data_IF_999695861691
#
_entry.id   IF_999695861691
#
_cell.length_a   1.000
_cell.length_b   1.000
_cell.length_c   1.000
_cell.angle_alpha   90.00
_cell.angle_beta   90.00
_cell.angle_gamma   90.00
#
_symmetry.space_group_name_H-M   'P 1'
#
loop_
_entity.id
_entity.type
_entity.pdbx_description
1 polymer ?
#
# COMPACT_ATOMS: atom_id res chain seq x y z
N UNK A 1 -8.05 11.29 -13.10
CA UNK A 1 -7.54 11.17 -11.84
C UNK A 1 -8.49 10.08 -11.55
N UNK A 2 -9.13 9.65 -10.57
CA UNK A 2 -9.64 9.06 -9.69
C UNK A 2 -10.04 7.56 -10.72
N UNK A 3 -9.45 7.31 -11.67
CA UNK A 3 -10.09 6.09 -12.47
C UNK A 3 -8.37 5.30 -12.56
N UNK A 4 -7.19 6.73 -12.71
CA UNK A 4 -5.68 5.68 -12.56
C UNK A 4 -5.40 5.11 -11.02
N UNK A 5 -6.05 5.73 -10.03
CA UNK A 5 -5.48 5.13 -8.76
C UNK A 5 -6.34 4.00 -8.86
N UNK A 6 -7.81 3.34 -9.26
CA UNK A 6 -8.32 2.71 -9.29
C UNK A 6 -7.85 1.46 -10.24
N UNK A 7 -7.43 1.92 -11.64
CA UNK A 7 -6.50 1.25 -11.76
C UNK A 7 -5.26 0.52 -12.14
N UNK A 8 -4.26 1.67 -11.34
CA UNK A 8 -3.45 1.25 -10.54
C UNK A 8 -3.12 0.04 -8.85
N UNK A 9 -3.99 0.81 -8.57
CA UNK A 9 -4.53 -0.63 -7.07
C UNK A 9 -5.18 -1.78 -7.86
N UNK A 10 -6.13 -1.73 -9.00
CA UNK A 10 -6.79 -3.12 -9.28
C UNK A 10 -5.85 -3.73 -10.09
N UNK A 11 -4.97 -2.85 -11.11
CA UNK A 11 -3.94 -3.64 -11.92
C UNK A 11 -2.78 -4.37 -10.84
N UNK A 12 -2.20 -3.83 -10.12
CA UNK A 12 -1.11 -3.83 -8.92
C UNK A 12 -1.39 -4.52 -8.18
N UNK A 13 -2.98 -4.33 -7.26
CA UNK A 13 -2.65 -5.30 -6.29
C UNK A 13 -4.01 -6.34 -6.45
N UNK A 14 -4.99 -6.03 -7.64
CA UNK A 14 -6.10 -6.79 -7.90
C UNK A 14 -6.13 -8.20 -8.77
N UNK A 15 -5.06 -8.12 -9.38
CA UNK A 15 -4.79 -9.23 -9.90
C UNK A 15 -3.82 -10.68 -10.09
N UNK A 16 -2.78 -9.92 -9.72
CA UNK A 16 -1.06 -10.33 -9.85
C UNK A 16 -1.17 -10.20 -8.72
N UNK A 17 -1.03 -11.53 -7.52
CA UNK A 17 -0.23 -11.08 -6.25
C UNK A 17 1.01 -11.03 -6.40
N UNK A 18 1.71 -9.58 -5.75
CA UNK A 18 3.20 -9.28 -5.83
C UNK A 18 4.37 -10.28 -5.71
N UNK A 19 3.68 -11.19 -5.01
CA UNK A 19 4.24 -12.39 -4.05
C UNK A 19 4.79 -13.22 -5.50
N UNK A 20 4.04 -13.59 -6.43
CA UNK A 20 4.72 -14.45 -7.74
C UNK A 20 5.43 -13.49 -8.16
N UNK A 21 5.95 -12.02 -8.49
CA UNK A 21 6.73 -11.51 -9.23
C UNK A 21 8.21 -11.55 -7.84
N UNK A 22 8.42 -11.27 -6.14
CA UNK A 22 8.81 -11.88 -5.46
C UNK A 22 9.85 -12.77 -4.80
N UNK A 23 8.65 -14.12 -4.99
CA UNK A 23 9.13 -15.15 -4.88
C UNK A 23 9.37 -15.88 -3.78
N UNK A 24 9.11 -14.98 -2.97
CA UNK A 24 8.51 -15.40 -1.22
C UNK A 24 7.80 -14.23 -0.50
N UNK A 25 6.93 -14.43 0.49
CA UNK A 25 6.08 -13.20 1.26
C UNK A 25 7.49 -12.52 1.85
N UNK A 26 7.37 -11.19 1.99
CA UNK A 26 8.72 -10.66 2.32
C UNK A 26 8.41 -9.23 1.74
N UNK A 27 7.72 -8.44 3.30
CA UNK A 27 7.32 -6.96 3.26
C UNK A 27 8.29 -5.83 2.82
N UNK A 28 9.73 -6.27 2.64
CA UNK A 28 10.84 -5.41 2.75
C UNK A 28 11.19 -5.44 1.25
N UNK A 29 10.89 -6.39 0.41
CA UNK A 29 11.30 -6.68 -1.31
C UNK A 29 9.89 -6.11 -1.79
N UNK A 30 8.74 -6.44 -0.90
CA UNK A 30 7.53 -5.64 -1.93
C UNK A 30 7.66 -4.32 -1.52
N UNK A 31 8.07 -3.17 -0.48
CA UNK A 31 8.32 -1.93 0.00
C UNK A 31 9.36 -1.53 -1.39
N UNK A 32 10.51 -2.11 -1.31
CA UNK A 32 11.49 -1.74 -2.52
C UNK A 32 10.99 -1.49 -3.77
N UNK A 33 10.28 -2.79 -4.20
CA UNK A 33 9.19 -3.31 -5.76
C UNK A 33 8.26 -2.05 -5.84
N UNK A 34 7.39 -1.68 -5.07
CA UNK A 34 6.96 -0.37 -5.04
C UNK A 34 7.16 1.02 -5.18
N UNK A 35 8.38 1.35 -4.71
CA UNK A 35 9.14 2.77 -4.60
C UNK A 35 9.67 2.61 -5.91
N UNK A 36 10.33 1.43 -6.41
CA UNK A 36 11.01 1.17 -7.76
C UNK A 36 10.18 1.68 -8.75
N UNK A 37 9.15 1.11 -8.71
CA UNK A 37 7.98 1.10 -9.90
C UNK A 37 7.16 2.69 -10.08
N UNK A 38 6.98 3.45 -8.59
CA UNK A 38 6.99 4.91 -8.33
C UNK A 38 7.71 5.60 -8.89
N UNK A 39 9.17 5.44 -9.19
CA UNK A 39 9.84 5.83 -9.63
C UNK A 39 9.77 5.77 -11.30
N UNK A 40 9.52 4.65 -11.93
CA UNK A 40 9.84 4.35 -13.29
C UNK A 40 8.49 4.98 -13.88
N UNK A 41 7.19 4.66 -13.03
CA UNK A 41 6.19 6.05 -13.58
C UNK A 41 6.17 7.09 -13.38
N UNK A 42 6.91 7.52 -12.65
CA UNK A 42 7.52 9.45 -12.49
C UNK A 42 8.28 9.21 -13.93
N UNK A 43 9.24 8.79 -13.94
CA UNK A 43 10.18 9.11 -15.12
C UNK A 43 9.47 8.66 -16.55
N UNK A 44 8.24 7.91 -16.74
CA UNK A 44 7.23 8.12 -17.71
C UNK A 44 6.44 8.83 -18.22
N UNK A 45 5.54 8.93 -16.49
CA UNK A 45 4.55 9.96 -16.82
C UNK A 45 4.12 11.41 -16.29
N UNK A 46 5.85 11.21 -15.58
CA UNK A 46 5.55 12.49 -14.27
C UNK A 46 4.83 12.34 -13.52
N UNK A 47 4.21 11.65 -13.17
CA UNK A 47 2.88 11.14 -12.47
C UNK A 47 3.32 10.43 -11.13
N UNK A 48 2.86 10.34 -10.22
CA UNK A 48 3.42 10.06 -8.75
C UNK A 48 2.02 9.24 -8.58
N UNK A 49 1.98 7.81 -8.62
CA UNK A 49 1.20 7.20 -7.26
C UNK A 49 1.09 7.01 -5.81
N UNK A 50 0.52 8.13 -5.58
CA UNK A 50 0.58 8.70 -3.92
C UNK A 50 -0.93 7.78 -3.10
N UNK A 51 -0.14 6.88 -2.22
CA UNK A 51 -0.87 6.41 -1.57
C UNK A 51 -1.66 7.55 -0.70
N UNK A 52 -1.88 8.35 -0.83
CA UNK A 52 -1.70 9.61 0.53
C UNK A 52 -3.23 9.41 1.38
N UNK A 53 -2.72 9.16 2.48
CA UNK A 53 -3.81 8.44 3.56
C UNK A 53 -2.97 7.39 4.52
N UNK A 54 -2.21 6.38 3.29
CA UNK A 54 -2.24 5.09 4.03
C UNK A 54 -0.92 5.47 4.77
N UNK A 55 0.06 6.27 4.72
CA UNK A 55 1.04 5.94 5.49
C UNK A 55 0.42 6.69 6.91
N UNK A 56 -0.51 7.77 7.14
CA UNK A 56 -1.19 8.10 7.66
C UNK A 56 -1.85 7.66 8.38
N UNK A 57 -2.75 6.46 8.21
CA UNK A 57 -3.91 5.53 8.04
C UNK A 57 -2.92 4.28 9.55
N UNK A 58 -1.84 3.84 8.86
CA UNK A 58 -0.94 2.86 9.63
C UNK A 58 -0.22 3.43 11.00
N UNK A 59 0.32 4.89 10.50
CA UNK A 59 0.49 5.58 11.57
C UNK A 59 -0.67 5.76 13.30
N UNK A 60 -1.66 5.99 12.76
CA UNK A 60 -3.05 6.15 13.22
C UNK A 60 -3.29 4.38 13.86
N UNK A 61 -3.43 3.67 13.13
CA UNK A 61 -3.71 2.49 13.56
C UNK A 61 -2.62 1.83 14.40
N UNK A 62 -1.50 2.09 14.62
CA UNK A 62 -0.03 1.12 15.40
C UNK A 62 -0.24 2.35 16.25
N UNK A 63 -0.60 3.69 16.57
CA UNK A 63 -0.32 4.61 17.47
C UNK A 63 0.79 5.38 17.65
N UNK A 64 1.21 5.08 16.15
CA UNK A 64 3.12 5.67 16.09
C UNK A 64 3.13 6.98 15.64
N UNK A 65 4.16 7.55 16.58
CA UNK A 65 4.34 8.69 16.54
C UNK A 65 6.12 8.78 15.98
N UNK A 66 6.86 8.74 14.62
CA UNK A 66 7.71 8.96 14.97
C UNK A 66 8.19 9.00 13.29
N UNK A 67 9.26 9.37 12.82
CA UNK A 67 9.82 9.03 10.97
C UNK A 67 9.62 7.67 10.64
N UNK A 68 9.21 6.85 10.77
CA UNK A 68 9.36 5.30 9.95
C UNK A 68 8.71 5.03 8.95
N UNK A 69 8.71 4.62 8.07
CA UNK A 69 8.03 4.19 6.97
C UNK A 69 6.51 3.35 7.41
N UNK A 70 5.62 3.43 6.43
CA UNK A 70 4.65 2.00 7.10
C UNK A 70 4.94 0.43 7.09
N UNK A 71 5.62 0.48 6.08
CA UNK A 71 6.25 -0.62 5.92
C UNK A 71 6.73 -1.63 6.75
N UNK A 72 7.70 -0.73 7.92
CA UNK A 72 8.70 -0.72 9.30
C UNK A 72 7.88 -0.31 10.09
N UNK A 73 6.78 0.14 10.24
CA UNK A 73 5.83 -0.08 11.25
C UNK A 73 4.94 -1.35 11.17
N UNK A 74 4.61 -1.69 10.20
CA UNK A 74 3.94 -2.77 10.37
C UNK A 74 5.01 -4.09 10.46
N UNK A 75 6.37 -4.38 10.01
CA UNK A 75 7.44 -5.16 10.05
C UNK A 75 7.42 -5.02 12.20
N UNK A 76 7.76 -3.98 12.58
CA UNK A 76 7.85 -3.81 14.06
C UNK A 76 6.60 -4.41 15.01
N UNK A 77 5.76 -4.67 14.68
CA UNK A 77 4.17 -5.00 15.07
C UNK A 77 3.89 -6.58 14.67
N UNK A 78 4.56 -7.31 13.80
CA UNK A 78 4.95 -8.38 13.64
C UNK A 78 6.18 -9.36 14.18
N UNK A 79 5.54 -10.67 14.09
CA UNK A 79 6.41 -11.78 14.43
C UNK A 79 7.68 -11.68 13.30
N UNK A 80 7.39 -11.88 12.40
CA UNK A 80 8.44 -12.29 11.24
C UNK A 80 7.69 -11.27 9.80
N UNK A 81 8.36 -11.35 9.12
CA UNK A 81 8.69 -10.67 7.72
C UNK A 81 7.50 -11.10 6.33
N UNK A 82 7.32 -12.42 6.65
CA UNK A 82 6.09 -12.96 6.29
C UNK A 82 4.71 -12.96 6.67
N UNK A 83 4.69 -12.76 8.06
CA UNK A 83 3.12 -12.16 8.88
C UNK A 83 3.38 -10.89 8.81
N UNK A 84 4.34 -9.77 8.47
CA UNK A 84 4.10 -8.67 7.67
C UNK A 84 3.57 -8.21 6.48
N UNK A 85 4.12 -9.25 5.81
CA UNK A 85 3.46 -8.77 4.36
C UNK A 85 2.29 -9.46 4.05
N UNK A 86 1.62 -10.21 5.21
CA UNK A 86 0.27 -10.83 4.91
C UNK A 86 -0.71 -9.19 5.93
N UNK A 87 -0.20 -9.10 7.10
CA UNK A 87 -1.07 -7.87 7.34
C UNK A 87 -0.84 -6.73 6.66
N UNK A 88 0.34 -6.40 5.66
CA UNK A 88 -0.03 -5.39 4.77
C UNK A 88 -1.27 -5.40 3.85
N UNK A 89 -1.56 -6.74 3.44
CA UNK A 89 -2.53 -6.42 1.99
C UNK A 89 -3.76 -6.28 3.08
N UNK A 90 -4.14 -6.97 4.29
CA UNK A 90 -5.15 -6.81 5.23
C UNK A 90 -5.64 -4.76 5.82
N UNK A 91 -4.25 -4.44 6.03
CA UNK A 91 -4.49 -2.94 5.95
C UNK A 91 -4.89 -2.58 4.81
N UNK A 92 -4.21 -3.20 3.67
CA UNK A 92 -4.78 -2.34 2.19
C UNK A 92 -6.39 -2.43 1.87
N UNK A 93 -6.48 -3.48 2.07
CA UNK A 93 -8.33 -3.63 2.23
C UNK A 93 -9.10 -3.42 3.35
N UNK A 94 -8.41 -2.79 4.40
CA UNK A 94 -9.24 -2.18 4.94
C UNK A 94 -9.15 -0.47 4.59
N UNK A 95 -8.40 -0.31 4.44
CA UNK A 95 -7.99 1.32 3.68
C UNK A 95 -8.52 1.69 2.85
N UNK A 96 -8.81 0.92 1.64
CA UNK A 96 -9.59 0.85 0.80
C UNK A 96 -11.18 0.97 0.96
N UNK A 97 -11.60 -0.63 1.96
CA UNK A 97 -13.14 -0.36 2.36
C UNK A 97 -13.29 1.23 2.73
N UNK A 98 -13.05 1.52 3.32
CA UNK A 98 -13.18 3.06 3.83
C UNK A 98 -13.13 4.00 3.13
N UNK A 99 -12.12 4.33 2.33
CA UNK A 99 -11.98 5.23 1.12
C UNK A 99 -13.33 4.74 0.36
N UNK A 100 -13.77 3.71 -0.28
CA UNK A 100 -15.01 3.78 -1.32
C UNK A 100 -16.19 4.18 -0.49
N UNK A 101 -15.85 3.84 0.86
CA UNK A 101 -17.50 4.12 1.48
C UNK A 101 -17.01 5.73 1.75
N UNK A 102 -16.55 6.24 2.19
CA UNK A 102 -15.96 7.93 2.54
C UNK A 102 -16.93 8.61 0.56
N UNK A 103 -16.31 8.03 -0.28
CA UNK A 103 -16.49 7.92 -1.66
C UNK A 103 -18.10 8.28 -1.30
N UNK A 104 -18.72 7.02 -1.39
CA UNK A 104 -19.99 6.57 -1.15
C UNK A 104 -21.03 8.01 -0.84
N UNK A 105 -20.68 8.26 0.15
CA UNK A 105 -21.20 9.11 1.26
C UNK A 105 -21.21 10.33 1.09
N UNK A 106 -20.11 10.98 0.13
CA UNK A 106 -20.04 12.11 -0.62
C UNK A 106 -21.08 12.41 -1.87
N UNK A 107 -21.24 11.51 -2.26
CA UNK A 107 -22.17 11.48 -3.60
C UNK A 107 -23.62 11.24 -2.90
N UNK A 108 -23.79 11.21 -2.08
CA UNK A 108 -25.14 11.03 -1.25
C UNK A 108 -25.73 12.38 -0.71
#
# INVERSE_FOLDING_TARGET
MLNKLKVAASSMFGKIRIESFIGRKSLTPLWHFLHGYQYCLFDIERDYYNTHGFQEYIEDFYYFHGAHSWAHIIQNNCIDDEAAFDKFYEHLDEYLSKYVLILKLRVS
#
